data_IF_891565323457
#
_entry.id   IF_891565323457
#
_cell.length_a   1.000
_cell.length_b   1.000
_cell.length_c   1.000
_cell.angle_alpha   90.00
_cell.angle_beta   90.00
_cell.angle_gamma   90.00
#
_symmetry.space_group_name_H-M   'P 1'
#
loop_
_entity.id
_entity.type
_entity.pdbx_description
1 polymer ?
#
# COMPACT_ATOMS: atom_id res chain seq x y z
N UNK A 1 -12.96 13.95 -13.03
CA UNK A 1 -11.91 12.73 -12.32
C UNK A 1 -12.31 11.91 -12.87
N UNK A 2 -11.99 10.34 -13.40
CA UNK A 2 -11.99 9.44 -13.52
C UNK A 2 -11.75 8.72 -12.23
N UNK A 3 -13.20 7.85 -12.22
CA UNK A 3 -13.13 7.12 -10.90
C UNK A 3 -12.64 6.11 -12.11
N UNK A 4 -11.84 5.18 -11.13
CA UNK A 4 -10.84 3.88 -11.42
C UNK A 4 -11.81 3.05 -10.86
N UNK A 5 -12.78 2.27 -11.48
CA UNK A 5 -13.78 1.58 -11.39
C UNK A 5 -13.34 0.23 -10.43
N UNK A 6 -12.24 -0.20 -10.38
CA UNK A 6 -11.38 -1.04 -10.30
C UNK A 6 -10.55 -1.19 -9.20
N UNK A 7 -10.42 0.24 -8.19
CA UNK A 7 -9.27 0.39 -7.29
C UNK A 7 -10.64 0.25 -6.10
N UNK A 8 -10.53 -1.14 -5.12
CA UNK A 8 -11.71 -1.30 -4.01
C UNK A 8 -11.87 -0.10 -3.28
N UNK A 9 -10.65 0.49 -3.05
CA UNK A 9 -10.51 1.65 -1.90
C UNK A 9 -11.27 2.90 -2.94
N UNK A 10 -11.55 3.05 -4.14
CA UNK A 10 -12.24 4.04 -5.01
C UNK A 10 -11.46 5.28 -4.93
N UNK A 11 -10.19 5.62 -4.97
CA UNK A 11 -9.01 5.85 -4.62
C UNK A 11 -7.73 6.40 -5.16
N UNK A 12 -7.28 6.90 -6.14
CA UNK A 12 -5.61 6.92 -6.16
C UNK A 12 -5.20 7.18 -5.02
N UNK A 13 -4.06 6.42 -4.86
CA UNK A 13 -3.28 6.85 -3.49
C UNK A 13 -2.20 7.80 -3.68
N UNK A 14 -1.90 8.67 -3.10
CA UNK A 14 -1.29 9.81 -2.77
C UNK A 14 0.54 9.09 -2.67
N UNK A 15 1.46 9.54 -3.10
CA UNK A 15 3.17 9.11 -2.76
C UNK A 15 3.02 9.08 -1.14
N UNK A 16 2.51 9.93 -0.34
CA UNK A 16 1.99 9.69 1.23
C UNK A 16 2.00 8.40 1.76
N UNK A 17 0.85 7.72 1.17
CA UNK A 17 0.81 6.72 1.32
C UNK A 17 1.85 5.11 1.32
N UNK A 18 2.42 5.43 0.19
CA UNK A 18 3.46 4.45 -0.12
C UNK A 18 4.75 5.06 1.04
N UNK A 19 4.85 6.09 1.54
CA UNK A 19 6.16 6.78 2.69
C UNK A 19 5.68 5.99 3.61
N UNK A 20 4.54 6.17 4.10
CA UNK A 20 4.06 5.96 5.68
C UNK A 20 4.28 3.72 5.62
N UNK A 21 4.55 3.08 3.98
CA UNK A 21 4.54 1.90 4.36
C UNK A 21 6.18 1.57 4.68
N UNK A 22 6.87 2.46 3.50
CA UNK A 22 8.30 2.03 3.99
C UNK A 22 8.59 2.58 5.56
N UNK A 23 8.00 3.76 5.61
CA UNK A 23 8.70 4.10 7.54
C UNK A 23 8.00 2.75 8.20
N UNK A 24 7.64 1.86 7.75
CA UNK A 24 6.88 0.98 8.74
C UNK A 24 7.94 -0.29 8.86
N UNK A 25 8.42 -0.38 7.32
CA UNK A 25 8.46 -1.71 6.75
C UNK A 25 10.56 -1.49 7.08
N UNK A 26 10.81 -0.32 7.91
CA UNK A 26 12.53 0.36 8.49
C UNK A 26 12.48 0.22 10.03
N UNK A 27 11.37 0.37 10.27
CA UNK A 27 11.57 0.46 11.38
C UNK A 27 11.15 -0.68 12.54
N UNK A 28 11.56 -0.58 13.77
CA UNK A 28 11.52 -2.38 14.84
C UNK A 28 9.87 -2.84 14.98
N UNK A 29 9.02 -2.04 14.43
CA UNK A 29 7.75 -3.10 14.12
C UNK A 29 7.70 -3.77 13.21
N UNK A 30 8.36 -4.08 12.38
CA UNK A 30 8.85 -5.05 11.48
C UNK A 30 9.72 -5.89 11.46
N UNK A 31 10.11 -6.31 12.47
CA UNK A 31 11.55 -7.11 13.15
C UNK A 31 11.30 -8.43 12.38
N UNK A 32 9.92 -8.99 12.53
CA UNK A 32 9.67 -10.27 12.14
C UNK A 32 9.24 -10.75 10.64
N UNK A 33 9.53 -9.39 9.55
CA UNK A 33 8.70 -9.17 8.26
C UNK A 33 9.93 -9.25 7.08
N UNK A 34 10.36 -10.32 6.56
CA UNK A 34 11.36 -10.75 5.85
C UNK A 34 10.99 -11.52 4.80
N UNK A 35 11.79 -11.13 3.62
CA UNK A 35 11.61 -12.02 2.30
C UNK A 35 9.86 -11.89 1.68
N UNK A 36 9.09 -10.74 1.79
CA UNK A 36 7.80 -10.56 1.49
C UNK A 36 7.70 -9.19 0.72
N UNK A 37 7.28 -9.29 -0.25
CA UNK A 37 6.54 -7.95 -0.53
C UNK A 37 5.20 -7.80 -0.12
N UNK A 38 4.98 -6.10 0.66
CA UNK A 38 3.91 -5.41 0.80
C UNK A 38 3.46 -4.44 -0.49
N UNK A 39 2.23 -5.13 -0.96
CA UNK A 39 1.66 -4.18 -1.71
C UNK A 39 0.56 -3.02 -1.38
N UNK A 40 0.84 -1.90 -1.67
CA UNK A 40 -0.33 -0.37 -1.77
C UNK A 40 -0.78 -0.04 -2.48
N UNK A 41 -1.87 -0.46 -2.98
CA UNK A 41 -2.50 -0.21 -4.40
C UNK A 41 -4.35 0.29 -4.05
N UNK A 42 -4.05 0.24 -3.03
CA UNK A 42 -5.75 0.45 -2.54
C UNK A 42 -6.66 -0.32 -3.33
N UNK A 43 -6.22 -1.67 -3.23
CA UNK A 43 -7.21 -2.79 -2.93
C UNK A 43 -7.26 -3.38 -4.40
N UNK A 44 -6.24 -3.24 -5.57
CA UNK A 44 -6.50 -2.95 -7.08
C UNK A 44 -6.51 -4.23 -7.28
N UNK A 45 -5.06 -5.40 -6.82
CA UNK A 45 -4.85 -6.53 -6.98
C UNK A 45 -5.13 -8.15 -6.53
N UNK A 46 -6.08 -6.83 -5.33
CA UNK A 46 -6.76 -7.90 -4.25
C UNK A 46 -8.31 -9.11 -4.60
N UNK A 47 -8.39 -9.97 -4.80
CA UNK A 47 -9.84 -11.09 -5.20
C UNK A 47 -10.78 -10.25 -4.52
#
# INVERSE_FOLDING_TARGET
MCKSQHIRWSRVGAHSVAQYAVRWLLSDEADFVTGTVMIVDGGLIAA
#
